data_IF_640847395293
#
_entry.id   IF_640847395293
#
_cell.length_a   1.000
_cell.length_b   1.000
_cell.length_c   1.000
_cell.angle_alpha   90.00
_cell.angle_beta   90.00
_cell.angle_gamma   90.00
#
_symmetry.space_group_name_H-M   'P 1'
#
loop_
_entity.id
_entity.type
_entity.pdbx_description
1 polymer ?
#
# COMPACT_ATOMS: atom_id res chain seq x y z
N UNK A 1 -19.64 -21.09 20.27
CA UNK A 1 -19.61 -19.61 19.70
C UNK A 1 -18.63 -19.84 18.55
N UNK A 2 -18.83 -19.50 17.30
CA UNK A 2 -17.90 -19.71 16.57
C UNK A 2 -16.44 -18.44 16.53
N UNK A 3 -15.40 -18.95 16.66
CA UNK A 3 -14.44 -17.60 16.60
C UNK A 3 -14.49 -16.98 15.29
N UNK A 4 -14.86 -15.58 15.40
CA UNK A 4 -14.99 -15.03 14.00
C UNK A 4 -13.18 -15.17 13.05
N UNK A 5 -13.24 -15.72 12.36
CA UNK A 5 -12.28 -15.67 11.50
C UNK A 5 -11.41 -14.04 11.87
N UNK A 6 -10.33 -13.68 12.52
CA UNK A 6 -9.62 -12.55 12.05
C UNK A 6 -9.45 -12.28 10.54
N UNK A 7 -9.94 -11.16 9.80
CA UNK A 7 -9.44 -10.74 8.72
C UNK A 7 -8.27 -9.93 8.50
N UNK A 8 -7.89 -9.55 7.34
CA UNK A 8 -7.02 -8.65 7.02
C UNK A 8 -7.61 -7.07 7.48
N UNK A 9 -8.51 -7.02 7.59
CA UNK A 9 -9.47 -5.41 7.52
C UNK A 9 -9.14 -5.28 9.02
N UNK A 10 -9.82 -6.51 10.19
CA UNK A 10 -9.67 -6.76 11.47
C UNK A 10 -8.43 -6.26 12.61
N UNK A 11 -7.32 -6.99 11.57
CA UNK A 11 -5.94 -6.65 11.58
C UNK A 11 -5.49 -4.83 11.41
N UNK A 12 -6.09 -4.41 10.40
CA UNK A 12 -5.69 -3.27 10.31
C UNK A 12 -6.50 -2.14 10.73
N UNK A 13 -7.28 -2.47 11.05
CA UNK A 13 -8.44 -1.52 12.44
C UNK A 13 -7.68 -1.58 13.72
N UNK A 14 -7.77 -3.19 14.40
CA UNK A 14 -6.55 -2.68 15.29
C UNK A 14 -5.49 -1.85 15.58
N UNK A 15 -4.63 -2.33 14.26
CA UNK A 15 -3.43 -1.54 14.48
C UNK A 15 -3.36 0.23 14.39
N UNK A 16 -4.34 0.44 13.41
CA UNK A 16 -5.41 2.14 13.35
C UNK A 16 -5.39 2.79 14.77
N UNK A 17 -6.20 1.88 15.27
CA UNK A 17 -6.81 2.28 16.35
C UNK A 17 -5.77 2.57 17.81
N UNK A 18 -4.57 1.01 18.10
CA UNK A 18 -3.53 1.05 18.28
C UNK A 18 -2.49 2.17 18.38
N UNK A 19 -2.12 2.50 17.28
CA UNK A 19 -1.19 3.33 16.72
C UNK A 19 -1.82 5.19 16.65
N UNK A 20 -2.95 5.09 16.79
CA UNK A 20 -3.85 5.75 16.18
C UNK A 20 -3.10 6.83 14.74
N UNK A 21 -3.04 5.63 13.78
CA UNK A 21 -1.99 6.10 13.18
C UNK A 21 -2.75 5.61 11.34
N UNK A 22 -3.06 6.06 10.41
CA UNK A 22 -3.50 5.77 9.00
C UNK A 22 -2.06 5.99 7.99
N UNK A 23 -1.08 6.76 8.94
CA UNK A 23 0.35 6.17 8.02
C UNK A 23 0.96 5.07 7.46
N UNK A 24 1.16 5.14 6.40
CA UNK A 24 2.17 4.43 5.62
C UNK A 24 3.32 4.67 4.99
N UNK A 25 4.32 4.27 5.54
CA UNK A 25 5.56 5.32 5.17
C UNK A 25 6.32 3.96 3.97
N UNK A 26 6.18 4.82 2.33
CA UNK A 26 6.92 4.13 1.53
C UNK A 26 8.34 4.34 1.43
N UNK A 27 9.01 3.05 1.51
CA UNK A 27 9.90 2.19 1.63
C UNK A 27 11.07 3.00 -0.13
N UNK A 28 11.23 3.62 -0.37
CA UNK A 28 12.11 3.40 -1.74
C UNK A 28 13.06 3.97 -2.06
N UNK A 29 13.88 2.93 -1.85
CA UNK A 29 15.40 3.02 -1.40
C UNK A 29 16.58 3.19 -2.98
N UNK A 30 16.14 4.65 -3.49
CA UNK A 30 16.85 5.64 -4.89
C UNK A 30 18.33 5.20 -4.86
N UNK A 31 19.06 4.59 -5.39
CA UNK A 31 20.35 4.55 -5.03
C UNK A 31 20.78 5.83 -5.71
N UNK A 32 20.50 6.88 -5.98
CA UNK A 32 20.73 8.22 -6.27
C UNK A 32 20.44 9.51 -5.25
N UNK A 33 19.32 9.25 -4.40
CA UNK A 33 19.10 9.50 -3.27
C UNK A 33 19.77 9.28 -2.12
N UNK A 34 20.61 7.58 -1.72
CA UNK A 34 20.50 7.14 -0.46
C UNK A 34 22.21 8.39 0.21
N UNK A 35 22.32 8.21 1.05
CA UNK A 35 23.16 9.18 1.78
C UNK A 35 24.77 8.20 1.59
N UNK A 36 25.83 9.22 1.52
CA UNK A 36 27.39 8.66 0.75
C UNK A 36 27.27 7.48 1.86
N UNK A 37 27.21 7.44 2.75
CA UNK A 37 27.57 6.37 4.11
C UNK A 37 26.87 5.39 4.23
N UNK A 38 25.66 5.35 3.62
CA UNK A 38 24.88 3.73 2.80
C UNK A 38 24.81 4.03 1.97
N UNK A 39 25.69 4.34 0.81
CA UNK A 39 25.56 3.64 -0.72
C UNK A 39 25.74 2.09 -0.29
N UNK A 40 25.21 1.45 -1.67
CA UNK A 40 25.31 0.30 -1.85
C UNK A 40 24.61 -1.04 -0.49
N UNK A 41 24.15 -0.35 0.68
CA UNK A 41 23.24 -0.71 2.33
C UNK A 41 21.80 -0.44 1.90
N UNK A 42 21.44 -0.59 0.69
CA UNK A 42 20.12 -0.52 1.00
C UNK A 42 18.61 -0.96 2.05
N UNK A 43 19.13 -2.11 2.89
CA UNK A 43 18.45 -2.45 3.38
C UNK A 43 18.94 -1.98 5.12
N UNK A 44 20.39 -1.78 5.12
CA UNK A 44 20.31 -0.51 6.73
C UNK A 44 19.57 0.51 6.42
N UNK A 45 19.63 1.50 5.11
CA UNK A 45 18.97 2.51 5.18
C UNK A 45 17.30 2.78 5.06
N UNK A 46 16.73 1.06 4.87
CA UNK A 46 15.56 0.62 4.79
C UNK A 46 15.06 0.90 6.61
N UNK A 47 15.94 0.06 7.21
CA UNK A 47 15.92 -0.28 8.35
C UNK A 47 16.18 0.80 8.84
N UNK A 48 16.81 1.66 9.15
CA UNK A 48 17.09 3.04 9.90
C UNK A 48 15.59 3.72 9.57
N UNK A 49 15.22 4.04 8.68
CA UNK A 49 14.40 4.39 8.53
C UNK A 49 13.09 3.47 8.97
N UNK A 50 12.31 2.26 8.86
CA UNK A 50 11.81 2.08 9.96
C UNK A 50 11.56 1.86 11.30
N UNK A 51 13.16 2.01 11.88
CA UNK A 51 13.42 2.30 13.39
C UNK A 51 12.72 4.01 14.12
N UNK A 52 12.93 5.20 12.62
CA UNK A 52 12.65 6.21 12.99
C UNK A 52 10.83 6.57 12.83
N UNK A 53 10.18 5.46 12.06
CA UNK A 53 9.11 6.08 11.92
C UNK A 53 7.66 4.97 12.74
N UNK A 54 8.37 3.58 12.80
CA UNK A 54 7.69 2.66 13.80
C UNK A 54 6.63 3.29 14.79
N UNK A 55 6.96 3.94 15.64
CA UNK A 55 6.08 5.17 16.56
C UNK A 55 4.82 5.07 15.86
N UNK A 56 4.79 5.57 15.00
CA UNK A 56 3.99 6.78 14.01
C UNK A 56 3.37 6.27 12.81
N UNK A 57 3.80 5.17 12.37
CA UNK A 57 2.97 4.51 11.04
C UNK A 57 2.67 3.58 11.58
N UNK A 58 1.58 2.87 10.71
CA UNK A 58 0.58 1.30 10.76
C UNK A 58 1.31 0.67 9.96
N UNK A 59 1.95 0.77 8.88
CA UNK A 59 2.75 0.27 7.96
C UNK A 59 4.08 0.58 7.00
N UNK A 60 4.64 -0.27 6.87
CA UNK A 60 5.07 0.38 5.72
C UNK A 60 4.98 -0.32 4.36
N UNK A 61 5.14 0.61 3.21
CA UNK A 61 5.36 0.11 2.02
C UNK A 61 6.55 -0.23 0.76
N UNK A 62 7.24 -1.00 0.93
CA UNK A 62 8.58 -1.40 0.15
C UNK A 62 7.94 -1.58 -1.33
N UNK A 63 8.36 -0.62 -2.28
CA UNK A 63 7.94 -0.70 -3.44
C UNK A 63 9.29 -1.54 -4.15
N UNK A 64 8.90 -2.58 -4.40
CA UNK A 64 10.00 -4.05 -5.19
C UNK A 64 10.29 -3.14 -6.19
N UNK A 65 10.68 -2.26 -7.17
CA UNK A 65 10.91 -2.14 -8.58
C UNK A 65 12.23 -1.38 -7.87
N UNK A 66 12.56 -0.97 -6.33
CA UNK A 66 13.76 -0.44 -6.28
C UNK A 66 14.22 -1.06 -5.98
N UNK A 67 14.38 -2.19 -5.24
CA UNK A 67 14.47 -3.85 -4.92
C UNK A 67 15.17 -4.74 -6.67
N UNK A 68 14.23 -4.34 -7.19
CA UNK A 68 14.65 -5.42 -8.16
C UNK A 68 15.78 -4.64 -9.34
N UNK A 69 16.29 -3.69 -8.92
CA UNK A 69 17.12 -2.96 -9.77
C UNK A 69 18.38 -3.69 -9.71
N UNK A 70 18.69 -3.93 -8.34
CA UNK A 70 19.74 -4.45 -7.82
C UNK A 70 20.10 -5.66 -8.24
N UNK A 71 18.78 -6.51 -8.63
CA UNK A 71 19.19 -8.07 -8.62
C UNK A 71 19.13 -8.75 -7.76
N UNK A 72 19.91 -9.59 -7.39
CA UNK A 72 19.63 -10.91 -5.88
C UNK A 72 19.79 -10.29 -4.93
N UNK A 73 20.82 -9.23 -5.24
CA UNK A 73 21.25 -8.81 -3.66
C UNK A 73 20.14 -7.69 -3.18
N UNK A 74 19.51 -7.00 -4.40
CA UNK A 74 18.17 -6.07 -3.99
C UNK A 74 17.08 -6.78 -3.19
N UNK A 75 16.90 -8.45 -4.00
CA UNK A 75 15.78 -9.25 -3.78
C UNK A 75 15.92 -9.54 -1.57
N UNK A 76 16.98 -9.88 -1.67
CA UNK A 76 17.55 -10.20 -0.67
C UNK A 76 17.66 -9.00 0.23
N UNK A 77 17.39 -8.07 0.14
CA UNK A 77 17.57 -6.87 0.88
C UNK A 77 16.12 -6.41 1.24
N UNK A 78 15.23 -6.83 0.21
CA UNK A 78 13.65 -6.62 0.36
C UNK A 78 13.31 -7.65 1.16
N UNK A 79 13.60 -8.57 0.95
CA UNK A 79 13.33 -9.65 2.39
C UNK A 79 13.44 -9.47 4.06
N UNK A 80 14.70 -8.87 4.11
CA UNK A 80 15.58 -8.29 5.07
C UNK A 80 14.42 -7.02 5.39
N UNK A 81 14.26 -6.27 4.91
CA UNK A 81 13.70 -5.09 5.17
C UNK A 81 11.91 -5.66 5.68
N UNK A 82 11.51 -6.38 5.10
CA UNK A 82 10.21 -6.51 5.02
C UNK A 82 10.15 -7.29 6.58
N UNK A 83 11.20 -8.28 6.76
CA UNK A 83 11.37 -9.44 7.89
C UNK A 83 11.35 -7.83 9.28
N UNK A 84 12.45 -7.07 9.12
CA UNK A 84 12.66 -6.18 10.31
C UNK A 84 11.20 -5.21 10.51
N UNK A 85 10.79 -4.52 9.28
CA UNK A 85 9.59 -3.87 9.83
C UNK A 85 8.68 -4.98 10.42
N UNK A 86 8.07 -6.31 10.32
CA UNK A 86 7.47 -6.99 10.85
C UNK A 86 7.62 -6.87 12.20
N UNK A 87 8.89 -7.12 12.79
CA UNK A 87 9.63 -7.36 14.12
C UNK A 87 9.41 -5.75 14.83
N UNK A 88 9.68 -5.19 13.94
CA UNK A 88 9.22 -3.41 14.82
C UNK A 88 7.73 -3.29 14.66
N UNK A 89 6.95 -3.85 14.51
CA UNK A 89 5.35 -4.37 14.78
C UNK A 89 4.93 -2.82 13.75
N UNK A 90 5.10 -3.02 12.42
CA UNK A 90 4.43 -2.49 11.43
C UNK A 90 4.18 -3.63 10.24
N UNK A 91 2.82 -3.47 10.17
CA UNK A 91 2.32 -4.02 8.92
C UNK A 91 3.39 -3.69 7.14
N UNK A 92 3.34 -5.06 6.66
CA UNK A 92 4.12 -4.54 5.56
C UNK A 92 3.31 -4.98 4.33
N UNK A 93 3.26 -3.75 3.64
CA UNK A 93 2.27 -3.36 2.23
C UNK A 93 3.47 -3.99 0.99
N UNK A 94 3.20 -5.49 0.59
CA UNK A 94 4.82 -5.55 -0.85
C UNK A 94 3.97 -4.79 -1.83
N UNK A 95 4.67 -3.59 -2.61
CA UNK A 95 3.77 -2.98 -3.43
C UNK A 95 4.99 -3.08 -5.09
N UNK A 96 4.48 -4.11 -5.21
CA UNK A 96 4.65 -4.74 -6.68
C UNK A 96 3.65 -4.50 -7.88
N UNK A 97 2.51 -4.21 -7.21
CA UNK A 97 1.58 -4.61 -8.18
C UNK A 97 1.01 -4.94 -9.70
N UNK A 98 1.28 -6.72 -9.19
CA UNK A 98 1.49 -7.64 -9.37
C UNK A 98 0.16 -8.02 -10.50
N UNK A 99 -0.07 -8.00 -12.38
CA UNK A 99 -1.01 -8.36 -12.51
C UNK A 99 -0.35 -9.70 -13.63
N UNK A 100 -1.07 -10.74 -14.07
CA UNK A 100 -0.47 -11.70 -14.67
C UNK A 100 -1.88 -13.30 -14.66
N UNK A 101 -1.31 -13.64 -16.19
CA UNK A 101 -2.94 -14.85 -15.92
C UNK A 101 -2.76 -15.75 -15.32
N UNK A 102 -3.60 -16.25 -14.60
CA UNK A 102 -3.69 -17.02 -13.29
C UNK A 102 -2.66 -17.56 -12.79
N UNK A 103 -2.05 -18.81 -13.89
CA UNK A 103 -1.06 -19.43 -13.40
C UNK A 103 0.44 -18.70 -12.80
N UNK A 104 0.33 -17.80 -13.36
CA UNK A 104 1.58 -16.94 -12.80
C UNK A 104 1.23 -15.94 -11.85
N UNK A 105 -0.29 -15.73 -11.80
CA UNK A 105 -0.60 -15.33 -10.78
C UNK A 105 -0.49 -15.65 -9.31
N UNK A 106 -0.51 -17.18 -9.14
CA UNK A 106 -0.25 -18.00 -8.14
C UNK A 106 1.26 -18.42 -8.19
N UNK A 107 2.02 -17.73 -8.57
CA UNK A 107 3.07 -17.61 -8.37
C UNK A 107 3.46 -16.63 -7.53
N UNK A 108 2.76 -15.34 -7.87
CA UNK A 108 3.45 -14.13 -7.07
C UNK A 108 2.72 -14.32 -5.71
N UNK A 109 1.48 -14.92 -5.72
CA UNK A 109 0.52 -14.95 -4.36
C UNK A 109 1.68 -16.14 -3.72
N UNK A 110 2.16 -17.05 -4.21
CA UNK A 110 2.94 -17.79 -3.55
C UNK A 110 4.45 -17.11 -2.56
N UNK A 111 5.18 -16.60 -3.83
CA UNK A 111 6.42 -15.63 -3.61
C UNK A 111 5.81 -14.75 -2.50
N UNK A 112 4.79 -13.76 -2.50
CA UNK A 112 4.51 -12.58 -1.79
C UNK A 112 3.84 -13.05 -0.31
N UNK A 113 3.00 -13.82 -0.39
CA UNK A 113 1.99 -14.18 0.59
C UNK A 113 1.84 -15.08 1.21
N UNK A 114 1.99 -16.42 0.78
CA UNK A 114 2.36 -17.82 1.09
C UNK A 114 3.95 -18.74 1.57
N UNK A 115 3.86 -19.83 1.19
CA UNK A 115 4.65 -20.73 0.20
C UNK A 115 4.42 -21.21 -0.88
N UNK A 116 5.79 -21.78 -1.52
CA UNK A 116 5.84 -22.70 -2.37
C UNK A 116 5.95 -23.91 -1.68
N UNK A 117 4.99 -24.96 -2.09
CA UNK A 117 5.04 -26.42 -1.95
C UNK A 117 6.09 -26.97 -2.86
N UNK A 118 6.88 -27.80 -2.64
CA UNK A 118 8.15 -28.51 -3.65
C UNK A 118 8.51 -29.78 -2.98
N UNK A 119 8.15 -30.76 -3.85
CA UNK A 119 9.24 -32.08 -3.06
C UNK A 119 9.73 -32.19 -2.18
N UNK A 120 10.63 -31.21 -1.74
CA UNK A 120 12.21 -31.53 -0.50
C UNK A 120 11.55 -30.66 0.12
N UNK A 121 10.38 -30.16 0.33
CA UNK A 121 9.24 -29.12 1.47
C UNK A 121 9.03 -27.73 0.97
N UNK A 122 8.59 -27.28 2.09
CA UNK A 122 7.66 -25.87 1.38
C UNK A 122 8.71 -24.80 1.17
N UNK A 123 8.60 -23.70 0.50
CA UNK A 123 9.90 -22.43 0.29
C UNK A 123 8.78 -21.79 0.66
N UNK A 124 9.34 -20.81 2.15
CA UNK A 124 8.68 -20.14 2.54
C UNK A 124 8.75 -18.85 1.62
N UNK A 125 7.48 -18.14 1.13
CA UNK A 125 7.46 -16.53 0.56
C UNK A 125 8.11 -15.83 1.52
N UNK A 126 7.58 -14.29 1.29
CA UNK A 126 7.94 -13.47 2.02
C UNK A 126 7.11 -12.79 3.08
N UNK A 127 5.61 -13.52 3.09
CA UNK A 127 4.42 -13.60 4.60
C UNK A 127 4.05 -12.12 4.73
N UNK A 128 4.19 -11.07 3.67
CA UNK A 128 3.43 -9.37 2.95
C UNK A 128 2.06 -9.37 4.27
N UNK A 129 2.11 -8.43 5.08
CA UNK A 129 0.16 -8.87 5.16
C UNK A 129 -0.21 -8.06 4.28
N UNK A 130 0.13 -7.69 3.31
CA UNK A 130 -0.76 -6.99 1.90
C UNK A 130 0.08 -6.78 1.11
N UNK A 131 -0.23 -6.67 -0.53
CA UNK A 131 0.10 -6.95 -1.48
C UNK A 131 -0.34 -5.63 -2.52
N UNK A 132 -0.07 -5.10 -3.61
CA UNK A 132 -1.05 -4.47 -4.56
C UNK A 132 -0.91 -5.08 -5.69
N UNK A 133 -2.03 -5.07 -6.45
CA UNK A 133 -2.59 -5.97 -7.98
C UNK A 133 -3.12 -4.76 -8.89
N UNK A 134 -2.96 -5.17 -10.41
CA UNK A 134 -3.26 -4.98 -11.62
C UNK A 134 -4.44 -5.71 -11.86
N UNK A 135 -5.44 -4.50 -12.15
CA UNK A 135 -6.98 -5.45 -12.55
C UNK A 135 -7.39 -5.56 -13.84
N UNK A 136 -5.98 -4.99 -15.07
CA UNK A 136 -6.26 -4.93 -16.04
C UNK A 136 -6.35 -6.20 -17.14
N UNK A 137 -6.13 -7.73 -16.14
CA UNK A 137 -5.90 -8.65 -17.34
C UNK A 137 -7.54 -9.21 -16.71
N UNK A 138 -8.65 -8.89 -15.52
CA UNK A 138 -9.79 -9.26 -15.46
C UNK A 138 -9.56 -10.11 -14.23
N UNK A 139 -10.98 -10.28 -13.46
CA UNK A 139 -11.00 -10.85 -12.29
C UNK A 139 -10.34 -12.73 -12.18
N UNK A 140 -10.23 -13.25 -13.24
CA UNK A 140 -9.18 -14.61 -12.94
C UNK A 140 -7.97 -14.34 -12.81
N UNK A 141 -7.48 -13.64 -13.12
CA UNK A 141 -5.61 -13.05 -12.80
C UNK A 141 -5.85 -12.65 -11.28
N UNK A 142 -6.80 -12.09 -10.54
CA UNK A 142 -6.83 -11.34 -9.70
C UNK A 142 -6.77 -12.49 -8.33
N UNK A 143 -8.22 -13.45 -8.78
CA UNK A 143 -8.05 -14.54 -7.88
C UNK A 143 -7.06 -15.38 -7.33
N UNK A 144 -6.35 -15.71 -7.59
CA UNK A 144 -5.14 -16.61 -7.06
C UNK A 144 -4.42 -15.72 -5.90
N UNK A 145 -4.28 -14.41 -6.22
CA UNK A 145 -3.80 -13.55 -5.32
C UNK A 145 -5.00 -13.36 -3.98
N UNK A 146 -5.94 -13.55 -4.35
CA UNK A 146 -7.32 -13.13 -2.90
C UNK A 146 -7.11 -14.24 -2.93
N UNK A 147 -7.82 -15.49 -3.30
CA UNK A 147 -7.35 -16.60 -2.40
C UNK A 147 -6.21 -16.80 -1.19
N UNK A 148 -4.61 -16.98 -1.94
CA UNK A 148 -3.54 -16.89 -0.72
C UNK A 148 -3.74 -15.49 0.09
N UNK A 149 -4.27 -14.48 -0.06
CA UNK A 149 -4.13 -13.45 0.61
C UNK A 149 -5.62 -13.77 1.50
N UNK A 150 -7.17 -14.67 1.29
CA UNK A 150 -7.87 -15.19 2.59
C UNK A 150 -7.10 -15.99 3.53
N UNK A 151 -6.31 -16.96 2.82
CA UNK A 151 -5.78 -17.96 3.65
C UNK A 151 -4.45 -17.85 4.51
N UNK A 152 -3.67 -16.10 4.25
CA UNK A 152 -3.35 -15.61 4.44
C UNK A 152 -3.26 -14.78 5.86
N UNK A 153 -4.49 -14.52 6.01
CA UNK A 153 -5.05 -12.90 6.47
C UNK A 153 -4.43 -12.05 6.22
N UNK A 154 -4.21 -11.38 4.66
CA UNK A 154 -3.54 -10.83 4.11
C UNK A 154 -4.57 -9.76 3.01
N UNK A 155 -3.94 -8.74 3.28
CA UNK A 155 -4.95 -7.79 1.85
C UNK A 155 -4.93 -7.27 0.42
N UNK A 156 -5.25 -7.13 0.00
CA UNK A 156 -5.02 -7.38 -1.96
C UNK A 156 -5.39 -5.65 -2.32
N UNK A 157 -4.46 -4.75 -2.11
CA UNK A 157 -4.71 -3.71 -2.66
C UNK A 157 -5.09 -3.54 -4.53
N UNK A 158 -5.96 -3.23 -5.07
CA UNK A 158 -6.07 -3.48 -6.85
C UNK A 158 -6.44 -1.79 -6.91
N UNK A 159 -5.47 -1.45 -8.01
CA UNK A 159 -5.32 -0.38 -8.95
C UNK A 159 -6.63 -0.12 -9.00
N UNK A 160 -6.93 1.03 -8.96
CA UNK A 160 -8.51 2.00 -9.20
C UNK A 160 -8.46 2.91 -9.96
N UNK A 161 -7.67 4.11 -9.20
CA UNK A 161 -7.37 5.55 -10.12
C UNK A 161 -5.89 5.87 -9.32
N UNK A 162 -5.32 5.74 -10.26
CA UNK A 162 -3.48 5.95 -9.55
C UNK A 162 -3.43 7.27 -9.46
N UNK A 163 -2.12 7.93 -9.00
CA UNK A 163 -1.74 9.16 -8.55
C UNK A 163 -0.66 9.92 -9.57
N UNK A 164 -0.54 9.17 -11.05
CA UNK A 164 0.50 9.87 -11.53
C UNK A 164 -0.75 10.47 -12.85
N UNK A 165 -0.26 11.36 -13.48
CA UNK A 165 -0.82 12.53 -14.80
C UNK A 165 -1.20 11.13 -15.91
N UNK A 166 -0.54 10.56 -16.39
CA UNK A 166 -1.19 9.38 -17.37
C UNK A 166 -1.84 8.18 -17.16
N UNK A 167 -2.63 8.58 -15.38
CA UNK A 167 -3.93 7.53 -15.05
C UNK A 167 -4.60 7.96 -16.21
N UNK A 168 -4.97 9.35 -16.23
CA UNK A 168 -6.11 10.28 -17.00
C UNK A 168 -6.23 10.00 -18.24
N UNK A 169 -5.59 9.43 -18.86
CA UNK A 169 -5.23 8.48 -20.54
C UNK A 169 -5.92 7.75 -20.79
N UNK A 170 -6.02 6.96 -19.56
CA UNK A 170 -6.46 5.16 -19.66
C UNK A 170 -7.64 4.75 -18.56
N UNK A 171 -7.52 5.57 -17.13
CA UNK A 171 -8.52 4.98 -16.30
C UNK A 171 -9.89 5.88 -15.94
N UNK A 172 -9.38 7.24 -16.87
CA UNK A 172 -11.25 7.69 -17.19
C UNK A 172 -11.30 8.05 -18.35
N UNK A 173 -11.01 6.87 -19.43
CA UNK A 173 -11.54 6.58 -20.33
C UNK A 173 -13.18 6.18 -20.31
N UNK A 174 -13.69 6.86 -20.86
CA UNK A 174 -15.63 6.51 -20.76
C UNK A 174 -15.73 4.87 -21.64
N UNK A 175 -16.34 4.24 -21.02
CA UNK A 175 -16.44 2.46 -20.92
C UNK A 175 -17.69 2.41 -20.85
N UNK A 176 -18.67 1.84 -21.82
CA UNK A 176 -19.76 1.58 -22.25
C UNK A 176 -20.11 0.73 -20.98
N UNK A 177 -21.46 0.90 -20.27
CA UNK A 177 -22.37 -0.34 -19.29
C UNK A 177 -23.19 -1.44 -20.30
N UNK A 178 -23.25 -2.52 -20.24
CA UNK A 178 -24.13 -3.47 -20.28
C UNK A 178 -25.67 -2.41 -20.52
N UNK A 179 -26.17 -1.80 -19.75
CA UNK A 179 -27.23 -0.81 -19.41
C UNK A 179 -27.19 0.63 -20.57
N UNK A 180 -26.14 0.38 -20.93
CA UNK A 180 -26.20 1.60 -21.92
C UNK A 180 -25.52 2.84 -21.41
N UNK A 181 -25.15 2.79 -19.89
CA UNK A 181 -24.88 4.15 -19.38
C UNK A 181 -23.12 4.05 -19.74
N UNK A 182 -22.95 5.52 -19.55
CA UNK A 182 -21.45 5.66 -19.71
C UNK A 182 -21.05 5.48 -18.34
N UNK A 183 -19.40 5.41 -18.19
CA UNK A 183 -19.23 5.92 -17.19
C UNK A 183 -17.16 5.95 -17.41
N UNK A 184 -15.99 6.73 -16.57
CA UNK A 184 -15.34 6.05 -16.64
C UNK A 184 -14.25 4.73 -16.26
N UNK A 185 -13.59 3.97 -16.65
CA UNK A 185 -13.01 2.96 -16.64
C UNK A 185 -12.58 2.90 -14.62
N UNK A 186 -12.23 3.37 -14.32
CA UNK A 186 -11.99 3.79 -13.11
C UNK A 186 -13.24 3.66 -12.15
N UNK A 187 -14.46 3.87 -12.51
CA UNK A 187 -15.49 3.13 -11.93
C UNK A 187 -15.95 1.94 -12.23
N UNK A 188 -15.79 1.24 -12.94
CA UNK A 188 -16.00 0.17 -13.51
C UNK A 188 -14.73 -0.46 -12.40
N UNK A 189 -13.73 -0.67 -12.62
CA UNK A 189 -12.58 -1.21 -11.67
C UNK A 189 -13.16 -0.81 -10.20
N UNK A 190 -13.60 0.03 -8.95
CA UNK A 190 -14.16 0.08 -8.36
C UNK A 190 -15.60 -0.78 -7.77
N UNK A 191 -16.40 -0.58 -8.83
CA UNK A 191 -17.68 -1.76 -9.00
C UNK A 191 -16.66 -3.15 -8.76
N UNK A 192 -15.57 -2.94 -9.39
CA UNK A 192 -15.28 -5.01 -9.42
C UNK A 192 -14.55 -5.27 -8.22
N UNK A 193 -13.68 -4.27 -7.61
CA UNK A 193 -13.05 -4.05 -6.73
C UNK A 193 -14.16 -4.47 -5.18
N UNK A 194 -15.20 -3.74 -5.12
CA UNK A 194 -15.95 -4.08 -4.43
C UNK A 194 -17.15 -5.23 -4.50
N UNK A 195 -17.14 -5.94 -5.41
CA UNK A 195 -17.64 -7.04 -6.01
C UNK A 195 -16.86 -8.56 -5.76
N UNK A 196 -15.39 -8.05 -5.69
CA UNK A 196 -14.53 -9.17 -4.90
C UNK A 196 -14.14 -8.75 -3.62
N UNK A 197 -14.56 -8.03 -2.71
CA UNK A 197 -14.59 -7.64 -1.55
C UNK A 197 -13.49 -7.45 -1.19
N UNK A 198 -12.20 -6.80 -1.50
CA UNK A 198 -10.78 -6.62 -1.96
C UNK A 198 -10.63 -4.86 -1.26
N UNK A 199 -9.38 -4.85 -1.32
CA UNK A 199 -9.12 -2.97 -1.06
C UNK A 199 -8.54 -2.40 -2.30
N UNK A 200 -8.53 -0.96 -2.37
CA UNK A 200 -8.72 -0.13 -3.79
C UNK A 200 -7.20 0.62 -3.41
N UNK A 201 -6.63 0.99 -4.29
CA UNK A 201 -5.49 2.15 -4.73
C UNK A 201 -6.05 3.30 -5.18
N UNK A 202 -6.44 4.35 -4.40
CA UNK A 202 -7.27 5.54 -5.13
C UNK A 202 -5.80 6.79 -4.86
N UNK A 203 -5.71 7.79 -6.11
CA UNK A 203 -4.60 8.63 -6.00
C UNK A 203 -5.56 10.00 -4.88
N UNK A 204 -4.24 9.80 -3.77
CA UNK A 204 -4.50 11.52 -3.29
C UNK A 204 -4.45 12.98 -4.24
N UNK A 205 -4.11 12.44 -5.57
CA UNK A 205 -4.39 13.46 -6.19
C UNK A 205 -5.29 13.88 -7.09
N UNK A 206 -6.23 13.21 -7.14
CA UNK A 206 -7.68 13.35 -7.42
C UNK A 206 -8.45 13.43 -6.31
N UNK A 207 -8.52 14.10 -5.26
CA UNK A 207 -10.03 13.71 -4.25
C UNK A 207 -10.84 14.20 -4.47
N UNK A 208 -11.69 15.18 -5.77
CA UNK A 208 -12.60 15.13 -6.59
C UNK A 208 -13.28 13.71 -6.70
N UNK A 209 -12.63 12.80 -7.28
CA UNK A 209 -13.10 11.63 -7.33
C UNK A 209 -13.45 10.54 -5.79
N UNK A 210 -12.97 11.28 -4.75
CA UNK A 210 -13.23 9.94 -3.41
C UNK A 210 -14.56 9.79 -2.56
N UNK A 211 -15.44 11.22 -3.17
CA UNK A 211 -17.18 10.87 -2.97
C UNK A 211 -17.64 10.13 -3.80
N UNK A 212 -17.37 9.78 -4.80
CA UNK A 212 -17.80 8.55 -6.05
C UNK A 212 -17.27 7.05 -5.40
N UNK A 213 -15.69 7.40 -5.41
CA UNK A 213 -14.92 5.95 -5.00
C UNK A 213 -15.43 5.63 -4.36
N UNK A 214 -16.28 6.26 -2.81
CA UNK A 214 -16.51 5.84 -1.58
C UNK A 214 -17.81 4.87 -1.79
N UNK A 215 -18.95 5.98 -2.48
CA UNK A 215 -20.04 5.15 -3.29
C UNK A 215 -20.10 3.78 -3.69
N UNK A 216 -19.03 3.86 -4.50
CA UNK A 216 -19.22 2.49 -5.02
C UNK A 216 -18.15 1.13 -4.63
N UNK A 217 -17.20 1.95 -3.22
CA UNK A 217 -16.58 1.07 -2.87
C UNK A 217 -16.85 1.35 -0.83
N UNK A 218 -17.92 0.75 -0.40
CA UNK A 218 -18.30 1.34 0.73
C UNK A 218 -17.97 0.39 1.48
N UNK A 219 -17.08 -0.58 1.42
CA UNK A 219 -16.35 -1.06 2.49
C UNK A 219 -14.88 -1.37 2.01
N UNK A 220 -14.67 -0.86 1.11
CA UNK A 220 -13.18 -0.91 1.32
C UNK A 220 -12.13 -0.10 1.29
N UNK A 221 -10.91 -0.62 2.10
CA UNK A 221 -9.85 0.44 2.40
C UNK A 221 -9.31 0.77 1.51
N UNK A 222 -9.43 2.33 1.61
CA UNK A 222 -8.33 3.05 -0.05
C UNK A 222 -7.01 3.14 0.98
N UNK A 223 -5.94 2.84 -0.13
CA UNK A 223 -4.38 3.29 0.03
C UNK A 223 -4.52 4.29 -1.18
N UNK A 224 -3.92 5.81 -0.79
CA UNK A 224 -3.63 6.72 -0.84
C UNK A 224 -2.57 7.03 -1.20
N UNK A 225 -2.16 6.88 -2.42
CA UNK A 225 -0.62 7.32 -2.61
C UNK A 225 -0.41 8.87 -3.47
N UNK A 226 0.25 9.66 -3.01
CA UNK A 226 0.56 11.34 -3.51
C UNK A 226 0.52 12.02 -3.00
N UNK A 227 0.30 11.91 -1.70
CA UNK A 227 0.48 12.65 -0.75
C UNK A 227 1.32 13.76 -0.83
N UNK A 228 1.96 14.89 -0.59
CA UNK A 228 3.05 15.77 -0.80
C UNK A 228 3.79 16.03 -1.79
N UNK A 229 4.63 15.25 -2.22
CA UNK A 229 5.55 15.46 -3.31
C UNK A 229 5.06 14.93 -4.60
N UNK A 230 3.55 14.79 -4.36
CA UNK A 230 2.94 14.61 -5.65
C UNK A 230 1.57 15.43 -5.86
N UNK A 231 1.61 16.33 -4.63
CA UNK A 231 0.58 17.41 -5.06
C UNK A 231 -0.72 17.08 -3.91
N UNK A 232 -0.88 15.75 -3.61
CA UNK A 232 -1.56 15.43 -2.79
C UNK A 232 -1.80 16.29 -1.68
N UNK A 233 -3.06 16.61 -0.97
CA UNK A 233 -3.63 17.31 0.58
C UNK A 233 -4.14 16.57 1.51
N UNK A 234 -3.80 16.48 2.54
CA UNK A 234 -4.39 16.03 3.75
C UNK A 234 -5.73 16.40 3.77
N UNK A 235 -5.97 17.49 3.91
CA UNK A 235 -7.19 18.06 4.34
C UNK A 235 -8.48 18.21 2.92
N UNK A 236 -7.96 17.33 1.81
CA UNK A 236 -9.05 17.02 0.78
C UNK A 236 -9.38 15.33 1.04
N UNK A 237 -9.09 14.68 1.75
CA UNK A 237 -8.82 13.38 1.84
C UNK A 237 -10.08 13.07 2.74
N UNK A 238 -11.16 13.90 3.52
CA UNK A 238 -11.72 13.65 3.95
C UNK A 238 -13.03 12.31 3.39
N UNK A 239 -13.10 12.53 2.45
CA UNK A 239 -14.05 11.86 2.03
C UNK A 239 -14.70 10.05 2.15
N UNK A 240 -12.42 9.92 2.00
CA UNK A 240 -12.39 8.54 1.88
C UNK A 240 -12.29 7.91 3.49
N UNK A 241 -12.57 8.79 4.60
CA UNK A 241 -12.63 8.41 5.73
C UNK A 241 -14.06 7.95 6.42
N UNK A 242 -14.91 8.57 5.52
CA UNK A 242 -16.25 8.71 5.67
C UNK A 242 -17.05 7.32 6.45
N UNK A 243 -16.22 6.20 6.35
CA UNK A 243 -16.99 4.51 7.40
C UNK A 243 -16.37 4.82 8.52
N UNK A 244 -15.10 5.52 8.88
CA UNK A 244 -14.31 5.49 10.06
C UNK A 244 -12.74 5.52 9.90
N UNK A 245 -11.83 5.47 10.41
CA UNK A 245 -10.05 5.69 10.98
C UNK A 245 -9.88 4.98 9.56
N UNK A 246 -10.01 3.57 9.84
CA UNK A 246 -9.33 2.48 9.12
C UNK A 246 -10.00 2.38 7.66
N UNK A 247 -10.54 3.14 7.58
CA UNK A 247 -11.25 3.12 5.88
C UNK A 247 -10.24 3.43 4.98
N UNK A 248 -9.37 3.85 5.40
CA UNK A 248 -8.05 4.90 4.33
C UNK A 248 -6.54 4.93 4.89
N UNK A 249 -5.66 4.61 4.37
CA UNK A 249 -4.64 4.38 4.32
C UNK A 249 -3.62 5.53 3.55
N UNK A 250 -2.99 6.75 4.28
CA UNK A 250 -2.04 7.81 3.39
C UNK A 250 -1.06 7.43 3.78
N UNK A 251 -0.45 7.51 2.36
CA UNK A 251 1.11 6.44 1.75
C UNK A 251 2.26 8.25 1.79
N UNK A 252 3.40 8.34 2.14
CA UNK A 252 3.95 8.97 2.01
C UNK A 252 5.47 8.63 2.19
N UNK A 253 6.33 8.84 0.85
CA UNK A 253 7.94 8.27 0.91
C UNK A 253 8.85 9.29 0.93
N UNK A 254 8.75 10.16 0.06
CA UNK A 254 9.85 11.17 -0.10
C UNK A 254 10.02 12.29 0.91
N UNK A 255 8.63 12.92 1.37
CA UNK A 255 8.21 13.50 2.30
C UNK A 255 8.76 12.91 3.28
N UNK A 256 9.25 11.85 3.80
CA UNK A 256 9.34 11.38 5.35
C UNK A 256 10.76 11.14 5.28
N UNK A 257 11.30 10.14 4.06
CA UNK A 257 12.32 9.69 3.72
C UNK A 257 13.97 10.61 3.45
N UNK A 258 13.58 12.11 3.24
CA UNK A 258 14.29 12.98 2.82
C UNK A 258 13.46 14.72 3.49
N UNK A 259 13.14 14.13 4.53
CA UNK A 259 12.68 15.42 5.31
C UNK A 259 13.75 16.00 6.01
N UNK A 260 15.04 15.72 6.09
CA UNK A 260 16.20 16.54 6.34
C UNK A 260 16.61 17.42 5.11
N UNK A 261 16.59 16.84 4.14
CA UNK A 261 16.82 17.71 3.18
C UNK A 261 15.96 19.11 2.72
N UNK A 262 14.57 19.45 3.53
CA UNK A 262 14.23 20.27 3.61
C UNK A 262 14.07 20.89 4.85
N UNK A 263 14.08 20.57 6.13
CA UNK A 263 13.93 20.71 7.30
C UNK A 263 15.59 20.57 8.17
N UNK A 264 16.50 20.72 7.28
CA UNK A 264 17.83 19.74 8.25
C UNK A 264 18.18 19.08 9.19
N UNK A 265 18.92 18.82 9.57
CA UNK A 265 19.05 18.20 10.84
C UNK A 265 19.65 16.69 10.30
N UNK A 266 19.62 15.64 11.61
CA UNK A 266 19.92 14.25 10.88
C UNK A 266 18.75 13.61 10.59
N UNK A 267 19.29 12.83 9.90
CA UNK A 267 18.09 12.20 8.65
C UNK A 267 16.99 11.23 9.23
N UNK A 268 17.40 10.39 10.88
CA UNK A 268 16.29 9.89 10.88
C UNK A 268 15.62 10.43 11.86
N UNK A 269 16.08 11.73 12.75
CA UNK A 269 15.35 12.63 13.27
C UNK A 269 14.19 13.59 12.74
N UNK A 270 14.59 13.88 11.28
CA UNK A 270 13.86 14.70 10.63
C UNK A 270 12.68 13.50 10.08
N UNK A 271 12.83 12.54 9.48
CA UNK A 271 12.02 11.16 9.39
C UNK A 271 10.80 11.08 10.75
N UNK A 272 11.26 10.61 11.33
CA UNK A 272 10.61 10.55 12.63
C UNK A 272 9.17 11.89 12.86
N UNK A 273 9.85 13.28 13.08
CA UNK A 273 9.42 14.48 13.36
C UNK A 273 8.65 14.71 11.69
N UNK A 274 8.78 14.36 10.87
CA UNK A 274 8.33 14.42 9.69
C UNK A 274 6.61 13.22 9.75
N UNK A 275 7.27 12.11 10.30
CA UNK A 275 6.07 11.16 10.43
C UNK A 275 4.97 11.67 11.40
N UNK A 276 5.81 12.20 12.22
CA UNK A 276 4.89 12.33 13.62
C UNK A 276 3.84 13.74 13.12
N UNK A 277 4.28 14.76 12.80
CA UNK A 277 3.53 15.63 12.07
C UNK A 277 2.21 14.76 11.15
N UNK A 278 2.64 13.95 10.30
CA UNK A 278 1.99 13.98 8.97
C UNK A 278 0.65 12.59 9.66
N UNK A 279 1.14 11.24 10.73
CA UNK A 279 0.23 10.89 11.28
C UNK A 279 -0.90 11.75 12.13
N UNK A 280 -0.49 12.77 12.87
CA UNK A 280 -1.29 13.73 13.70
C UNK A 280 -2.09 14.55 12.69
N UNK A 281 -1.91 15.11 11.84
CA UNK A 281 -2.51 16.01 10.70
C UNK A 281 -3.63 14.64 10.31
N UNK A 282 -3.50 13.87 9.69
CA UNK A 282 -4.02 12.89 9.27
C UNK A 282 -5.50 11.93 10.70
N UNK A 283 -5.08 11.66 11.64
CA UNK A 283 -5.78 10.96 12.49
C UNK A 283 -7.05 12.31 12.89
N UNK A 284 -6.44 13.57 12.80
CA UNK A 284 -7.65 14.81 13.29
C UNK A 284 -8.28 15.09 11.86
N UNK A 285 -7.90 14.57 10.82
CA UNK A 285 -8.97 14.21 9.58
C UNK A 285 -9.82 13.31 9.97
N UNK A 286 -9.36 12.01 9.88
CA UNK A 286 -10.20 11.09 9.81
C UNK A 286 -11.37 11.23 11.18
N UNK A 287 -10.43 11.29 12.25
CA UNK A 287 -11.93 11.74 13.39
C UNK A 287 -13.02 12.60 13.37
N UNK A 288 -12.53 13.47 12.30
CA UNK A 288 -13.74 14.37 12.12
C UNK A 288 -14.41 14.49 10.68
N UNK A 289 -14.20 13.10 10.09
CA UNK A 289 -14.99 12.75 8.77
C UNK A 289 -15.74 11.80 9.52
#
# INVERSE_FOLDING_TARGET
>A
MAVAVQTFADRLAAEVERKRSQLVVGLDPRVDLLPVELRGDIARFCCGLVDAVAPHAVAVKPQLAFFETLGAPGIAAFEEVCAYARRAGLLVIADGKRGDVPVTAAAYAQALLSSTPTPWGDVPGLGADAVTANPLLGDDALEPLIAAARDAVAGVFVLVRTSNPGAADVEDLPTAGEDGSTAPLWERLAERVDALGVEAVTGATVPEHLPRMRELMPRATFLLPGVGAQGGRVEALGPAFAPGPAAALVTSSRGIALAHEQHGGEPARAAREAAERLRDDIWRLAASS
#
